data_IF_814585979478
#
_entry.id   IF_814585979478
#
_cell.length_a   1.000
_cell.length_b   1.000
_cell.length_c   1.000
_cell.angle_alpha   90.00
_cell.angle_beta   90.00
_cell.angle_gamma   90.00
#
_symmetry.space_group_name_H-M   'P 1'
#
loop_
_entity.id
_entity.type
_entity.pdbx_description
1 polymer ?
#
# COMPACT_ATOMS: atom_id res chain seq x y z
N UNK A 1 -14.03 10.71 -11.99
CA UNK A 1 -13.01 11.29 -12.34
C UNK A 1 -11.81 10.63 -12.10
N UNK A 2 -10.99 10.82 -12.54
CA UNK A 2 -9.57 9.73 -13.47
C UNK A 2 -9.16 9.86 -11.99
N UNK A 3 -8.50 8.31 -11.33
CA UNK A 3 -7.48 8.36 -10.42
C UNK A 3 -6.20 8.20 -10.82
N UNK A 4 -5.65 9.22 -11.21
CA UNK A 4 -3.76 10.10 -11.54
C UNK A 4 -3.41 10.56 -10.58
N UNK A 5 -4.15 10.56 -9.22
CA UNK A 5 -3.36 11.52 -8.42
C UNK A 5 -2.12 11.06 -7.47
N UNK A 6 -1.60 12.21 -8.09
CA UNK A 6 -0.16 12.19 -6.71
C UNK A 6 -0.27 12.27 -5.15
N UNK A 7 0.40 11.37 -4.75
CA UNK A 7 0.61 12.01 -3.00
C UNK A 7 1.61 13.30 -2.75
N UNK A 8 1.66 13.74 -2.17
CA UNK A 8 2.69 14.79 -1.92
C UNK A 8 3.36 15.00 -0.11
N UNK A 9 4.62 14.70 -0.07
CA UNK A 9 4.56 15.27 1.18
C UNK A 9 5.84 16.16 1.04
N UNK A 10 5.76 17.24 2.14
CA UNK A 10 6.90 18.28 2.21
C UNK A 10 7.24 18.69 3.54
N UNK A 11 8.32 18.63 4.38
CA UNK A 11 8.60 19.08 6.07
C UNK A 11 8.68 21.12 5.59
N UNK A 12 8.74 21.36 6.75
CA UNK A 12 8.51 22.84 6.80
C UNK A 12 9.96 22.90 7.97
N UNK A 13 11.19 23.84 7.53
CA UNK A 13 12.06 24.39 8.86
C UNK A 13 11.35 24.89 9.37
N UNK A 14 11.82 25.18 10.53
CA UNK A 14 11.48 25.97 12.05
C UNK A 14 11.91 27.47 11.64
N UNK A 15 13.36 27.21 11.20
CA UNK A 15 14.31 28.24 11.01
C UNK A 15 14.50 28.60 9.16
N UNK A 16 15.09 29.76 8.98
CA UNK A 16 15.27 29.96 7.91
C UNK A 16 16.18 28.88 7.20
N UNK A 17 17.25 28.46 7.66
CA UNK A 17 18.10 27.50 7.45
C UNK A 17 18.10 26.43 8.34
N UNK A 18 18.22 24.78 7.83
CA UNK A 18 18.28 24.29 8.70
C UNK A 18 18.90 23.37 8.19
N UNK A 19 19.69 22.09 8.84
CA UNK A 19 20.37 21.01 8.38
C UNK A 19 19.50 19.69 8.31
N UNK A 20 18.16 19.80 8.69
CA UNK A 20 16.79 18.54 8.89
C UNK A 20 16.92 17.95 7.12
N UNK A 21 16.41 16.93 7.18
CA UNK A 21 16.42 15.70 5.91
C UNK A 21 15.24 15.09 6.49
N UNK A 22 14.31 14.73 5.52
CA UNK A 22 13.59 14.06 5.52
C UNK A 22 13.53 12.30 4.79
N UNK A 23 13.08 11.49 5.68
CA UNK A 23 12.96 10.26 4.70
C UNK A 23 11.30 9.62 4.60
N UNK A 24 10.82 9.44 3.14
CA UNK A 24 9.65 8.61 3.33
C UNK A 24 9.09 7.53 2.92
N UNK A 25 8.81 6.53 3.67
CA UNK A 25 8.38 5.56 3.49
C UNK A 25 6.65 5.19 2.96
N UNK A 26 6.24 4.69 2.05
CA UNK A 26 5.01 4.52 1.66
C UNK A 26 5.13 2.99 1.34
N UNK A 27 4.19 2.16 1.81
CA UNK A 27 3.95 0.81 2.01
C UNK A 27 2.53 0.65 1.74
N UNK A 28 2.22 0.27 0.77
CA UNK A 28 0.65 -0.17 0.29
C UNK A 28 0.48 -1.83 0.46
N UNK A 29 -0.55 -2.34 1.06
CA UNK A 29 -1.34 -3.36 2.00
C UNK A 29 -2.38 -4.17 1.20
N UNK A 30 -2.02 -4.56 -0.16
CA UNK A 30 -3.30 -5.77 -0.92
C UNK A 30 -3.99 -6.52 -0.16
N UNK A 31 -4.28 -6.31 1.26
CA UNK A 31 -4.91 -7.72 2.12
C UNK A 31 -6.24 -8.28 1.59
N UNK A 32 -6.91 -7.40 0.71
CA UNK A 32 -8.04 -7.97 -0.04
C UNK A 32 -7.89 -8.37 -1.29
N UNK A 33 -6.67 -8.52 -1.45
CA UNK A 33 -6.61 -9.20 -2.97
C UNK A 33 -6.89 -10.30 -3.00
N UNK A 34 -7.04 -11.31 -2.02
CA UNK A 34 -7.09 -12.47 -1.30
C UNK A 34 -8.29 -12.76 -1.29
N UNK A 35 -9.41 -12.80 -2.08
CA UNK A 35 -11.11 -13.04 -2.33
C UNK A 35 -11.53 -14.59 -1.34
N UNK A 36 -10.41 -14.84 -0.88
CA UNK A 36 -10.70 -16.22 0.50
C UNK A 36 -10.88 -15.71 1.46
N UNK A 37 -10.44 -15.17 1.77
CA UNK A 37 -9.28 -14.32 2.97
C UNK A 37 -10.85 -13.31 3.88
N UNK A 38 -10.74 -14.25 4.88
CA UNK A 38 -12.16 -13.41 5.53
C UNK A 38 -11.74 -12.48 6.98
N UNK A 39 -10.50 -12.36 7.33
CA UNK A 39 -10.37 -11.65 8.00
C UNK A 39 -10.02 -12.72 9.51
N UNK A 40 -9.52 -11.64 11.13
CA UNK A 40 -9.40 -12.26 11.95
C UNK A 40 -11.44 -11.41 12.43
N UNK A 41 -11.55 -10.41 12.06
CA UNK A 41 -12.84 -9.94 12.47
C UNK A 41 -13.61 -9.61 10.92
N UNK A 42 -13.71 -10.25 10.28
CA UNK A 42 -14.81 -10.46 8.94
C UNK A 42 -14.66 -8.62 8.14
N UNK A 43 -13.79 -7.71 8.59
CA UNK A 43 -13.93 -6.47 7.57
C UNK A 43 -11.66 -6.51 7.09
N UNK A 44 -12.12 -7.16 6.09
CA UNK A 44 -10.38 -7.29 5.26
C UNK A 44 -10.53 -6.05 4.37
N UNK A 45 -9.91 -5.25 4.48
CA UNK A 45 -9.42 -3.65 3.84
C UNK A 45 -8.03 -3.42 3.10
N UNK A 46 -7.80 -2.96 2.36
CA UNK A 46 -6.61 -2.68 1.92
C UNK A 46 -5.93 -1.49 2.83
N UNK A 47 -4.95 -0.95 3.05
CA UNK A 47 -4.38 0.12 3.48
C UNK A 47 -3.04 0.78 2.94
N UNK A 48 -3.01 2.11 2.94
CA UNK A 48 -1.56 2.61 2.84
C UNK A 48 -0.80 3.17 4.05
N UNK A 49 0.37 2.92 4.60
CA UNK A 49 1.04 3.50 5.30
C UNK A 49 2.21 4.23 5.13
N UNK A 50 2.46 5.51 5.82
CA UNK A 50 2.86 6.68 5.10
C UNK A 50 4.11 6.65 6.74
N UNK A 51 5.02 6.46 6.24
CA UNK A 51 6.09 6.79 6.97
C UNK A 51 7.03 8.07 6.90
N UNK A 52 7.27 9.25 8.17
CA UNK A 52 7.94 10.28 7.85
C UNK A 52 9.07 10.76 8.90
N UNK A 53 10.46 9.88 8.12
CA UNK A 53 11.60 9.84 9.23
C UNK A 53 12.39 11.34 9.14
N UNK A 54 13.00 11.87 10.85
CA UNK A 54 13.03 12.95 10.42
C UNK A 54 15.05 13.10 10.96
N UNK A 55 15.70 13.49 10.53
CA UNK A 55 16.96 13.80 11.09
C UNK A 55 17.57 14.30 12.45
N UNK A 56 17.03 16.04 12.23
CA UNK A 56 16.72 16.96 12.96
C UNK A 56 15.61 17.68 12.82
N UNK A 57 14.69 16.74 14.45
CA UNK A 57 13.40 17.41 14.01
C UNK A 57 12.87 18.27 14.77
N UNK A 58 13.92 18.93 15.45
CA UNK A 58 13.74 19.80 16.42
C UNK A 58 13.70 21.08 15.69
N UNK A 59 14.44 20.96 14.49
CA UNK A 59 14.86 22.12 12.96
C UNK A 59 13.22 22.13 12.07
N UNK A 60 12.15 21.14 12.50
CA UNK A 60 11.46 20.96 11.34
C UNK A 60 9.93 21.74 12.16
N UNK A 61 9.39 22.74 11.59
CA UNK A 61 8.04 23.21 12.01
C UNK A 61 6.61 22.13 11.79
N UNK A 62 6.75 21.86 10.95
CA UNK A 62 5.78 21.02 10.28
C UNK A 62 5.86 19.41 9.88
N UNK A 63 4.78 18.73 9.70
CA UNK A 63 5.23 17.80 8.16
C UNK A 63 3.97 17.81 7.14
N UNK A 64 3.66 17.78 6.26
CA UNK A 64 2.53 17.97 5.58
C UNK A 64 2.59 16.98 4.51
N UNK A 65 1.45 15.98 4.01
CA UNK A 65 1.06 14.93 3.82
C UNK A 65 -0.05 15.27 2.93
N UNK A 66 -0.24 15.33 1.77
CA UNK A 66 -1.38 15.52 1.35
C UNK A 66 -1.63 14.19 -0.07
N UNK A 67 -2.74 13.59 0.62
CA UNK A 67 -3.49 12.20 -0.03
C UNK A 67 -4.30 12.84 -1.13
N UNK A 68 -4.92 12.04 -2.57
CA UNK A 68 -5.61 12.34 -3.55
C UNK A 68 -7.08 11.82 -3.27
N UNK A 69 -7.68 11.92 -2.17
CA UNK A 69 -8.64 11.29 -2.12
C UNK A 69 -9.10 11.37 -0.68
N UNK A 70 -10.51 11.88 -0.68
CA UNK A 70 -11.28 12.54 0.42
C UNK A 70 -11.17 11.43 1.58
N UNK A 71 -10.32 11.44 3.22
CA UNK A 71 -10.71 11.19 4.35
C UNK A 71 -10.92 11.78 5.28
N UNK A 72 -11.47 10.66 6.18
CA UNK A 72 -12.22 10.82 7.44
C UNK A 72 -10.92 10.85 8.27
N UNK A 73 -10.66 11.51 9.42
CA UNK A 73 -9.87 11.66 10.64
C UNK A 73 -9.87 9.70 11.39
N UNK A 74 -11.15 9.46 11.40
CA UNK A 74 -11.46 8.07 11.91
C UNK A 74 -10.85 6.78 10.93
N UNK A 75 -10.44 7.06 9.93
CA UNK A 75 -9.83 6.40 8.58
C UNK A 75 -8.51 6.22 8.74
N UNK A 76 -7.74 6.81 9.83
CA UNK A 76 -6.27 7.06 10.02
C UNK A 76 -5.96 6.03 11.64
N UNK A 77 -5.40 5.79 11.74
CA UNK A 77 -4.62 5.02 12.74
C UNK A 77 -3.10 5.08 13.28
N UNK A 78 -2.76 5.42 14.09
CA UNK A 78 -1.11 5.33 14.80
C UNK A 78 -0.24 3.83 14.62
N UNK A 79 0.39 3.95 13.81
CA UNK A 79 1.03 2.61 14.06
C UNK A 79 2.34 2.80 14.74
N UNK A 80 2.72 3.50 15.82
CA UNK A 80 3.41 3.78 16.60
C UNK A 80 3.66 2.65 18.29
N UNK A 81 2.32 2.48 18.38
CA UNK A 81 2.31 1.66 19.34
C UNK A 81 2.68 -0.13 19.13
N UNK A 82 2.67 -0.48 17.55
CA UNK A 82 3.00 -1.64 17.20
C UNK A 82 5.10 -2.15 17.65
N UNK A 83 5.52 -0.81 17.48
CA UNK A 83 6.81 -0.75 17.42
C UNK A 83 7.39 -1.08 18.40
N UNK A 84 6.55 -1.19 19.99
CA UNK A 84 6.99 -1.62 21.02
C UNK A 84 6.96 -3.06 21.53
N UNK A 85 6.97 -3.76 20.51
CA UNK A 85 7.38 -5.06 19.96
C UNK A 85 8.27 -5.61 18.58
N UNK A 86 9.31 -5.91 19.64
CA UNK A 86 10.70 -6.07 19.00
C UNK A 86 10.38 -6.74 17.26
N UNK A 87 9.81 -7.63 17.06
CA UNK A 87 9.66 -7.97 16.18
C UNK A 87 8.92 -7.71 14.70
N UNK A 88 8.36 -6.58 15.25
CA UNK A 88 7.64 -5.52 14.51
C UNK A 88 8.55 -4.28 13.93
N UNK A 89 9.35 -3.97 15.25
CA UNK A 89 10.23 -2.69 14.83
C UNK A 89 11.30 -3.16 13.74
N UNK A 90 12.03 -4.47 14.42
CA UNK A 90 12.54 -5.34 13.38
C UNK A 90 12.57 -5.54 11.76
N UNK A 91 11.28 -6.56 11.86
CA UNK A 91 10.61 -6.24 10.51
C UNK A 91 10.88 -5.10 9.49
N UNK A 92 10.11 -4.12 10.15
CA UNK A 92 9.94 -2.75 9.79
C UNK A 92 11.03 -2.16 9.25
N UNK A 93 12.16 -1.73 9.96
CA UNK A 93 13.48 -1.32 9.37
C UNK A 93 14.54 -1.98 9.15
N UNK A 94 14.33 -3.65 9.18
CA UNK A 94 15.34 -4.57 8.99
C UNK A 94 16.68 -4.68 9.69
N UNK A 95 16.72 -4.07 10.83
CA UNK A 95 17.50 -3.90 11.97
C UNK A 95 17.31 -4.99 13.16
N UNK A 96 18.54 -5.14 13.52
CA UNK A 96 18.48 -5.73 14.86
C UNK A 96 18.24 -4.90 15.93
N UNK A 97 17.01 -4.69 16.49
CA UNK A 97 16.72 -3.60 16.75
C UNK A 97 16.35 -3.81 18.64
N UNK A 98 15.98 -3.42 19.87
CA UNK A 98 15.62 -3.30 20.83
C UNK A 98 14.10 -2.12 21.28
N UNK A 99 13.36 -2.13 21.76
CA UNK A 99 12.63 -1.75 22.47
C UNK A 99 12.42 -1.11 23.51
N UNK A 100 12.40 0.30 24.09
CA UNK A 100 12.13 0.46 25.25
C UNK A 100 10.96 1.67 25.91
N UNK A 101 9.83 1.22 25.98
CA UNK A 101 8.50 2.26 26.30
C UNK A 101 9.15 2.46 27.88
N UNK A 102 9.58 4.08 27.43
CA UNK A 102 9.66 5.11 28.45
C UNK A 102 8.28 5.22 28.75
N UNK A 103 8.01 6.14 30.65
CA UNK A 103 8.03 6.47 31.15
C UNK A 103 7.90 8.10 31.10
N UNK A 104 7.13 8.58 30.01
CA UNK A 104 8.00 9.69 29.55
C UNK A 104 6.83 10.30 28.13
N UNK A 105 7.13 11.57 27.40
CA UNK A 105 6.72 11.35 26.30
C UNK A 105 6.37 10.21 25.33
N UNK A 106 4.90 10.76 25.24
CA UNK A 106 4.36 9.13 24.29
C UNK A 106 5.46 8.91 22.82
N UNK A 107 5.54 7.88 23.01
CA UNK A 107 6.96 7.51 22.27
C UNK A 107 7.65 5.84 22.15
N UNK A 108 8.04 5.51 21.62
CA UNK A 108 8.86 4.22 21.49
C UNK A 108 9.93 4.30 21.54
N UNK A 109 11.02 4.59 22.06
CA UNK A 109 12.63 4.34 21.88
C UNK A 109 13.08 2.73 21.25
N UNK A 110 13.68 3.14 20.12
CA UNK A 110 14.23 2.26 19.16
C UNK A 110 15.67 2.51 19.57
N UNK A 111 16.09 0.56 19.99
CA UNK A 111 17.61 1.29 20.12
C UNK A 111 18.11 -0.16 19.39
N UNK A 112 19.52 0.33 18.77
CA UNK A 112 20.12 -0.35 18.23
C UNK A 112 21.75 -0.70 18.45
N UNK A 113 22.18 -1.86 19.00
CA UNK A 113 23.42 -2.31 19.94
C UNK A 113 23.49 -1.45 21.17
N UNK A 114 23.03 -1.06 21.78
CA UNK A 114 23.17 -0.14 22.71
C UNK A 114 23.00 1.42 22.93
N UNK A 115 22.87 1.32 21.57
CA UNK A 115 22.56 3.40 20.95
C UNK A 115 21.19 3.35 20.61
N UNK A 116 20.63 4.71 20.72
CA UNK A 116 19.75 4.98 20.19
C UNK A 116 19.52 5.17 19.01
N UNK A 117 18.59 4.61 18.36
CA UNK A 117 18.59 4.16 16.91
C UNK A 117 17.56 5.34 16.19
N UNK A 118 16.09 5.59 16.65
CA UNK A 118 14.83 6.36 16.42
C UNK A 118 14.18 6.61 17.77
N UNK A 119 13.38 7.75 17.80
CA UNK A 119 12.14 7.63 18.79
C UNK A 119 10.87 7.66 17.67
N UNK A 120 9.82 6.57 17.93
CA UNK A 120 8.74 6.35 17.36
C UNK A 120 7.28 7.61 17.94
N UNK A 121 6.69 8.03 17.16
CA UNK A 121 5.78 9.50 17.93
C UNK A 121 4.75 8.62 18.09
N UNK A 122 3.94 8.41 19.59
CA UNK A 122 2.66 7.77 19.55
C UNK A 122 2.02 9.25 19.81
N UNK A 123 0.66 8.70 18.81
CA UNK A 123 -0.38 10.43 18.96
C UNK A 123 -1.31 10.13 19.70
N UNK A 124 -1.34 11.60 20.83
CA UNK A 124 -2.66 11.32 21.61
C UNK A 124 -3.74 10.91 20.62
N UNK A 125 -4.84 10.40 21.86
CA UNK A 125 -6.06 10.05 21.39
C UNK A 125 -7.25 11.25 22.15
N UNK A 126 -8.14 11.75 21.59
CA UNK A 126 -9.47 11.80 22.74
C UNK A 126 -10.25 11.60 22.28
N UNK A 127 -11.16 10.85 23.21
CA UNK A 127 -12.16 9.72 22.78
C UNK A 127 -12.24 8.58 21.66
N UNK A 128 -11.20 7.96 21.83
CA UNK A 128 -11.30 7.09 20.61
C UNK A 128 -10.52 7.68 19.35
N UNK A 129 -10.33 8.69 19.24
CA UNK A 129 -9.77 9.68 17.75
C UNK A 129 -8.75 10.37 17.66
N UNK A 130 -7.72 10.56 16.99
CA UNK A 130 -6.34 10.92 16.85
C UNK A 130 -6.22 12.03 17.60
N UNK A 131 -5.57 13.41 18.30
CA UNK A 131 -5.26 14.37 19.02
C UNK A 131 -5.42 15.23 17.75
N UNK A 132 -6.00 16.34 16.91
CA UNK A 132 -6.02 17.21 16.28
C UNK A 132 -5.07 17.98 16.56
N UNK A 133 -4.65 18.24 17.49
CA UNK A 133 -3.73 19.31 17.89
C UNK A 133 -2.34 18.99 17.12
N UNK A 134 -2.41 17.33 17.19
CA UNK A 134 -0.75 16.75 16.71
C UNK A 134 -0.81 16.42 15.35
N UNK A 135 -2.10 15.61 15.00
CA UNK A 135 -2.62 15.67 13.63
C UNK A 135 -3.31 16.81 12.77
N UNK A 136 -3.59 17.61 12.11
CA UNK A 136 -4.79 18.24 11.53
C UNK A 136 -4.94 17.64 10.22
N UNK A 137 -6.12 17.19 10.18
CA UNK A 137 -7.14 16.80 8.90
C UNK A 137 -7.74 17.81 8.16
N UNK A 138 -7.26 18.25 6.61
CA UNK A 138 -8.21 19.42 5.87
C UNK A 138 -8.40 18.73 4.78
N UNK A 139 -9.72 18.99 4.32
CA UNK A 139 -9.89 19.09 2.76
C UNK A 139 -8.98 19.81 2.28
N UNK A 140 -8.48 19.75 0.72
CA UNK A 140 -7.68 20.57 -0.15
C UNK A 140 -8.19 19.62 -1.55
N UNK A 141 -8.68 20.21 -2.49
CA UNK A 141 -8.16 20.15 -3.94
C UNK A 141 -9.24 19.10 -4.34
N UNK A 142 -10.38 18.43 -4.06
CA UNK A 142 -10.34 17.37 -3.63
C UNK A 142 -10.01 16.13 -2.93
N UNK A 143 -8.92 15.80 -2.31
CA UNK A 143 -7.87 15.46 -1.44
C UNK A 143 -8.33 15.82 -0.38
N UNK A 144 -6.92 14.83 0.82
CA UNK A 144 -6.95 15.23 1.87
C UNK A 144 -5.34 15.43 2.64
N UNK A 145 -5.66 16.98 3.56
CA UNK A 145 -4.43 17.32 3.96
C UNK A 145 -4.21 17.07 5.11
N UNK A 146 -3.32 16.27 5.76
CA UNK A 146 -2.77 15.57 6.47
C UNK A 146 -1.55 16.59 7.29
N UNK A 147 -1.65 17.22 8.59
CA UNK A 147 -0.34 18.26 8.98
C UNK A 147 0.29 17.47 10.45
N UNK A 148 1.19 17.22 10.37
CA UNK A 148 1.77 16.79 11.61
C UNK A 148 2.45 17.96 12.45
N UNK A 149 2.28 18.48 13.38
CA UNK A 149 2.05 19.62 13.96
C UNK A 149 3.03 20.00 14.42
N UNK A 150 3.53 21.04 15.12
CA UNK A 150 5.02 21.24 15.54
C UNK A 150 4.85 20.45 17.08
N UNK A 151 3.23 20.62 17.69
CA UNK A 151 3.01 19.94 19.54
C UNK A 151 3.59 18.67 19.25
N UNK A 152 3.24 17.81 17.92
CA UNK A 152 3.19 16.65 18.23
C UNK A 152 4.81 16.05 18.05
N UNK A 153 5.46 16.98 17.50
CA UNK A 153 6.78 17.22 17.19
C UNK A 153 8.06 17.60 18.49
N UNK A 154 7.54 18.66 18.81
CA UNK A 154 8.31 19.13 20.38
C UNK A 154 7.82 18.02 21.28
N UNK A 155 6.76 17.08 21.23
CA UNK A 155 6.56 16.27 22.39
C UNK A 155 7.45 14.88 22.38
N UNK A 156 7.48 14.24 21.32
CA UNK A 156 8.52 13.09 20.76
C UNK A 156 9.93 14.15 21.17
N UNK A 157 9.91 15.18 21.02
CA UNK A 157 11.75 15.75 20.75
C UNK A 157 11.91 15.95 22.24
N UNK A 158 10.81 15.57 23.42
CA UNK A 158 11.21 15.85 24.82
C UNK A 158 12.37 15.21 25.01
N UNK A 159 13.10 15.86 26.13
CA UNK A 159 14.70 14.98 26.41
C UNK A 159 15.30 14.37 25.43
N UNK A 160 15.59 14.61 23.83
CA UNK A 160 15.69 13.75 22.86
C UNK A 160 17.33 14.17 23.16
N UNK A 161 18.21 13.13 22.90
CA UNK A 161 19.71 13.62 22.12
C UNK A 161 19.70 14.74 20.67
N UNK A 162 20.74 15.74 20.92
CA UNK A 162 21.21 15.99 19.66
C UNK A 162 21.16 15.57 18.70
N UNK A 163 20.68 15.38 17.51
CA UNK A 163 21.09 14.63 16.41
C UNK A 163 20.16 12.89 16.45
N UNK A 164 19.59 12.91 17.70
CA UNK A 164 18.81 11.63 17.45
C UNK A 164 16.95 11.90 16.23
N UNK A 165 16.90 10.83 15.34
CA UNK A 165 16.06 11.15 14.72
C UNK A 165 14.16 10.40 15.34
N UNK A 166 13.53 11.02 14.35
CA UNK A 166 12.62 10.87 14.68
C UNK A 166 11.79 10.37 13.86
N UNK A 167 10.41 9.71 14.39
CA UNK A 167 9.81 8.52 13.15
C UNK A 167 8.41 8.72 13.37
N UNK A 168 7.44 9.18 12.16
CA UNK A 168 6.29 9.11 12.45
C UNK A 168 5.64 8.00 11.28
N UNK A 169 4.45 7.28 12.03
CA UNK A 169 3.89 6.39 10.93
C UNK A 169 2.79 6.11 11.23
N UNK A 170 1.70 6.70 9.81
CA UNK A 170 -0.09 6.68 9.67
C UNK A 170 -0.07 5.38 8.93
N UNK A 171 -1.27 4.64 9.47
CA UNK A 171 -1.91 3.70 8.50
C UNK A 171 -3.07 4.48 8.02
N UNK A 172 -3.91 4.51 7.17
CA UNK A 172 -4.71 5.27 6.08
C UNK A 172 -5.43 3.83 5.62
N UNK A 173 -6.61 3.32 6.13
CA UNK A 173 -8.06 2.56 5.54
C UNK A 173 -8.15 3.44 4.08
N UNK A 174 -8.51 2.73 3.25
CA UNK A 174 -8.76 3.05 1.68
C UNK A 174 -10.19 2.36 2.02
N UNK A 175 -11.48 3.27 1.79
CA UNK A 175 -12.70 2.95 2.02
C UNK A 175 -13.35 3.09 0.49
N UNK A 176 -12.84 3.78 -0.55
CA UNK A 176 -13.28 4.26 -1.53
C UNK A 176 -12.79 3.10 -3.13
N UNK A 177 -13.12 3.41 -4.10
CA UNK A 177 -12.21 3.07 -5.75
C UNK A 177 -11.06 2.91 -5.64
N UNK A 178 -9.93 2.45 -5.41
CA UNK A 178 -8.72 2.29 -5.48
C UNK A 178 -7.75 3.64 -6.05
N UNK A 179 -7.27 4.52 -5.32
CA UNK A 179 -6.91 5.51 -6.00
C UNK A 179 -5.60 5.30 -6.25
N UNK A 180 -4.93 4.21 -5.86
CA UNK A 180 -3.41 3.72 -6.74
C UNK A 180 -3.22 2.61 -7.13
N UNK A 181 -4.24 1.72 -6.70
CA UNK A 181 -4.70 0.34 -7.73
C UNK A 181 -5.74 0.32 -8.87
N UNK A 182 -5.33 -0.82 -9.60
CA UNK A 182 -6.58 -0.76 -10.83
C UNK A 182 -6.31 -1.72 -11.71
N UNK A 183 -7.96 -2.56 -11.50
CA UNK A 183 -8.13 -3.90 -11.55
C UNK A 183 -8.61 -4.22 -12.85
N UNK A 184 -8.19 -4.52 -13.74
CA UNK A 184 -8.49 -4.72 -15.25
C UNK A 184 -9.17 -6.19 -15.41
N UNK A 185 -9.92 -6.82 -15.70
CA UNK A 185 -10.54 -7.55 -16.02
C UNK A 185 -10.86 -8.01 -17.18
N UNK A 186 -10.16 -8.99 -18.17
CA UNK A 186 -9.85 -9.60 -19.41
C UNK A 186 -11.46 -9.88 -19.62
N UNK A 187 -11.76 -9.55 -20.77
CA UNK A 187 -13.06 -9.80 -21.42
C UNK A 187 -13.54 -11.41 -22.28
N UNK A 188 -12.67 -11.80 -21.87
CA UNK A 188 -12.30 -13.79 -22.20
C UNK A 188 -12.70 -14.40 -20.98
N UNK A 189 -12.54 -13.79 -19.44
CA UNK A 189 -12.94 -14.59 -18.60
C UNK A 189 -13.38 -15.94 -18.53
N UNK A 190 -15.05 -16.05 -19.06
CA UNK A 190 -15.78 -16.89 -19.32
C UNK A 190 -14.76 -18.44 -19.98
N UNK A 191 -13.89 -18.24 -20.68
CA UNK A 191 -13.03 -19.27 -21.38
C UNK A 191 -11.69 -19.76 -21.15
N UNK A 192 -11.15 -18.79 -20.47
CA UNK A 192 -9.58 -18.83 -19.90
C UNK A 192 -9.61 -19.72 -18.35
N UNK A 193 -9.01 -20.83 -18.66
CA UNK A 193 -8.64 -21.79 -17.28
C UNK A 193 -8.14 -21.38 -16.45
N UNK A 194 -7.24 -19.81 -16.08
CA UNK A 194 -6.66 -19.46 -15.00
C UNK A 194 -7.13 -17.70 -15.23
N UNK A 195 -7.73 -17.76 -14.23
CA UNK A 195 -8.47 -15.97 -14.47
C UNK A 195 -6.90 -15.08 -14.00
N UNK A 196 -6.42 -14.50 -14.88
CA UNK A 196 -5.49 -13.12 -14.64
C UNK A 196 -6.17 -11.88 -14.53
N UNK A 197 -6.27 -12.22 -13.31
CA UNK A 197 -6.68 -10.56 -13.23
C UNK A 197 -5.29 -9.62 -13.22
N UNK A 198 -5.69 -8.65 -14.31
CA UNK A 198 -4.56 -7.74 -14.15
C UNK A 198 -4.57 -6.46 -13.30
N UNK A 199 -3.80 -6.03 -12.19
CA UNK A 199 -3.69 -5.15 -11.16
C UNK A 199 -2.57 -4.57 -11.72
N UNK A 200 -2.71 -3.42 -11.25
CA UNK A 200 -1.14 -2.14 -11.45
C UNK A 200 -1.62 -1.44 -10.03
N UNK A 201 -0.42 -0.86 -9.60
CA UNK A 201 -0.28 -0.17 -8.72
C UNK A 201 0.70 1.43 -8.99
N UNK A 202 0.15 2.77 -8.99
CA UNK A 202 0.90 3.34 -9.77
C UNK A 202 0.93 4.54 -8.29
N UNK A 203 1.96 4.72 -8.05
CA UNK A 203 2.20 5.36 -6.91
C UNK A 203 3.31 6.89 -7.17
N UNK A 204 3.01 7.53 -6.96
CA UNK A 204 3.83 8.99 -7.38
C UNK A 204 3.61 10.29 -6.52
N UNK A 205 4.83 10.10 -6.05
CA UNK A 205 5.27 11.42 -4.92
C UNK A 205 5.86 12.25 -5.84
N UNK A 206 5.03 13.58 -4.90
CA UNK A 206 5.66 15.04 -5.60
C UNK A 206 5.86 15.25 -7.01
N UNK A 207 5.07 14.57 -7.63
CA UNK A 207 5.05 14.60 -9.22
C UNK A 207 4.73 15.74 -9.71
N UNK A 208 4.90 16.71 -9.69
CA UNK A 208 4.37 18.20 -10.27
C UNK A 208 3.01 17.99 -11.10
N UNK A 209 3.63 17.08 -12.47
CA UNK A 209 2.21 17.41 -13.52
C UNK A 209 1.12 16.59 -13.30
N UNK A 210 1.12 15.95 -11.97
CA UNK A 210 -0.27 15.21 -11.04
C UNK A 210 -0.90 15.79 -10.18
N UNK A 211 -0.20 16.83 -9.67
CA UNK A 211 -0.40 17.55 -7.84
C UNK A 211 -1.48 18.27 -8.31
N UNK A 212 -2.64 18.97 -7.69
CA UNK A 212 -3.43 19.90 -7.86
C UNK A 212 -2.58 21.31 -7.66
N UNK A 213 -2.91 22.14 -8.72
CA UNK A 213 -1.62 23.43 -8.25
C UNK A 213 -2.53 24.45 -7.26
N UNK A 214 -3.16 24.07 -6.17
CA UNK A 214 -3.13 24.35 -5.14
C UNK A 214 -2.70 23.78 -3.86
N UNK A 215 -2.11 22.40 -4.14
CA UNK A 215 -1.12 21.68 -3.16
C UNK A 215 0.27 22.61 -3.30
N UNK A 216 0.95 22.39 -5.03
CA UNK A 216 2.06 22.83 -5.56
C UNK A 216 2.48 24.39 -4.69
N UNK A 217 1.15 25.10 -4.96
CA UNK A 217 0.90 26.59 -4.19
C UNK A 217 1.46 26.74 -2.83
N UNK A 218 0.46 25.68 -1.95
CA UNK A 218 0.58 25.32 -1.04
C UNK A 218 2.95 24.74 -0.34
N UNK A 219 3.26 24.31 -0.73
CA UNK A 219 4.29 23.98 -0.97
C UNK A 219 5.51 25.57 -1.33
N UNK A 220 5.16 25.45 -2.11
CA UNK A 220 5.88 27.22 -2.82
C UNK A 220 5.71 28.01 -2.18
N UNK A 221 4.48 28.38 -1.10
CA UNK A 221 4.46 28.85 -0.06
C UNK A 221 4.81 28.86 0.99
N UNK A 222 5.11 27.12 2.06
CA UNK A 222 5.60 27.14 2.64
C UNK A 222 7.06 27.47 2.65
N UNK A 223 8.06 27.12 1.08
CA UNK A 223 9.16 27.31 0.85
C UNK A 223 9.25 28.96 0.18
N UNK A 224 8.47 29.72 0.73
CA UNK A 224 8.90 31.21 -0.05
C UNK A 224 10.05 31.76 1.40
N UNK A 225 9.92 31.21 2.27
CA UNK A 225 10.81 32.17 3.10
C UNK A 225 11.78 31.63 3.45
N UNK A 226 11.98 30.31 3.33
CA UNK A 226 12.92 28.88 3.76
C UNK A 226 13.08 27.72 2.66
N UNK A 227 13.78 27.54 2.59
CA UNK A 227 14.23 26.32 1.45
C UNK A 227 13.25 25.07 2.33
N UNK A 228 12.70 24.20 1.42
CA UNK A 228 12.14 22.61 1.20
C UNK A 228 13.43 21.70 2.73
N UNK A 229 12.55 21.36 3.42
CA UNK A 229 13.57 20.34 4.14
C UNK A 229 13.75 18.82 3.04
N UNK A 230 14.98 18.95 2.57
CA UNK A 230 15.96 18.16 2.06
C UNK A 230 15.18 16.56 1.99
N UNK A 231 14.60 15.91 1.38
CA UNK A 231 14.08 14.41 1.10
C UNK A 231 15.20 13.58 0.25
N UNK A 232 16.16 13.19 1.08
CA UNK A 232 17.53 12.08 1.05
C UNK A 232 16.79 11.03 0.60
N UNK A 233 15.91 10.12 1.16
CA UNK A 233 15.40 8.66 0.68
C UNK A 233 13.87 8.69 0.45
N UNK A 234 13.58 8.19 -0.74
CA UNK A 234 12.12 7.44 -0.79
C UNK A 234 12.25 6.13 -1.03
N UNK A 235 11.05 5.27 0.00
CA UNK A 235 11.01 4.03 -0.02
C UNK A 235 9.48 3.61 -0.36
N UNK A 236 9.45 2.85 -1.05
CA UNK A 236 7.80 2.47 -1.56
C UNK A 236 8.20 0.92 -1.73
N UNK A 237 7.21 0.22 -1.07
CA UNK A 237 6.94 -0.99 -0.93
C UNK A 237 5.07 -1.28 -0.62
N UNK A 238 5.56 -2.49 -1.84
CA UNK A 238 3.85 -3.16 -1.81
C UNK A 238 3.74 -4.93 -0.91
N UNK A 239 2.57 -4.92 -0.34
CA UNK A 239 2.52 -6.14 0.74
C UNK A 239 1.44 -6.77 -0.62
N UNK A 240 1.91 -7.92 -0.90
CA UNK A 240 0.58 -8.64 -1.86
C UNK A 240 0.43 -10.34 -1.73
N UNK A 241 -0.88 -11.01 -1.85
CA UNK A 241 -0.39 -12.64 -1.86
C UNK A 241 0.08 -13.31 -3.19
N UNK A 242 0.88 -13.90 -2.41
CA UNK A 242 1.58 -14.72 -3.22
C UNK A 242 1.49 -15.14 -4.73
N UNK A 243 -0.36 -15.46 -4.67
CA UNK A 243 -0.46 -16.10 -6.15
C UNK A 243 -0.55 -14.33 -6.99
N UNK A 244 -0.41 -13.41 -6.39
CA UNK A 244 -0.04 -12.03 -7.36
C UNK A 244 1.20 -12.02 -8.13
N UNK A 245 1.69 -11.80 -8.92
CA UNK A 245 3.03 -11.94 -9.34
C UNK A 245 3.43 -10.29 -10.22
N UNK A 246 4.34 -10.03 -9.78
CA UNK A 246 4.65 -8.62 -10.37
C UNK A 246 5.63 -8.71 -12.07
N UNK A 247 4.59 -8.33 -13.29
CA UNK A 247 4.81 -8.92 -14.50
C UNK A 247 5.67 -7.31 -14.96
N UNK A 248 5.55 -6.34 -14.47
CA UNK A 248 6.16 -5.37 -14.95
C UNK A 248 6.83 -4.01 -14.01
N UNK A 249 7.51 -3.50 -14.25
CA UNK A 249 8.07 -2.49 -13.40
C UNK A 249 8.47 -1.26 -13.83
N UNK A 250 8.41 0.04 -13.69
CA UNK A 250 9.04 1.24 -14.51
C UNK A 250 10.23 1.28 -13.83
N UNK A 251 10.52 0.64 -12.61
CA UNK A 251 11.61 1.23 -11.59
C UNK A 251 12.34 -0.23 -11.04
N UNK A 252 13.66 0.05 -11.22
CA UNK A 252 14.33 -1.45 -10.63
C UNK A 252 13.88 -1.96 -9.48
N UNK A 253 13.59 -2.92 -9.36
CA UNK A 253 13.11 -3.83 -7.87
C UNK A 253 14.50 -3.95 -7.02
N UNK A 254 14.59 -3.59 -5.76
CA UNK A 254 15.39 -3.47 -4.90
C UNK A 254 15.88 -4.45 -3.74
N UNK A 255 14.08 -5.13 -3.47
CA UNK A 255 14.47 -6.54 -3.04
C UNK A 255 12.95 -7.15 -3.05
N UNK A 256 12.93 -8.09 -3.33
CA UNK A 256 11.30 -9.17 -2.88
C UNK A 256 12.03 -10.28 -1.72
N UNK A 257 10.88 -10.12 -1.05
CA UNK A 257 10.81 -11.41 0.25
C UNK A 257 9.38 -12.32 0.64
N UNK A 258 9.25 -13.25 0.86
CA UNK A 258 7.96 -13.76 1.63
C UNK A 258 8.09 -12.91 3.17
N UNK A 259 7.01 -12.36 3.48
CA UNK A 259 6.55 -12.15 4.58
C UNK A 259 6.02 -13.37 5.87
N UNK A 260 6.93 -12.82 7.34
CA UNK A 260 6.76 -13.90 7.97
C UNK A 260 5.52 -14.07 8.72
N UNK A 261 4.14 -14.81 8.10
CA UNK A 261 3.07 -14.55 8.55
C UNK A 261 2.39 -14.50 10.25
N UNK A 262 3.41 -15.02 11.02
CA UNK A 262 2.96 -14.78 12.30
C UNK A 262 2.74 -13.56 12.84
N UNK A 263 3.91 -12.57 13.00
CA UNK A 263 3.69 -11.26 14.17
C UNK A 263 3.11 -10.49 12.95
N UNK A 264 3.48 -10.18 11.41
CA UNK A 264 2.45 -9.60 10.32
C UNK A 264 0.59 -9.56 10.69
N UNK A 265 0.70 -10.65 11.15
CA UNK A 265 -0.72 -11.23 11.37
C UNK A 265 -1.24 -10.43 12.54
N UNK A 266 -0.58 -10.32 13.52
CA UNK A 266 -0.88 -9.35 14.38
C UNK A 266 -0.44 -7.94 14.53
N UNK A 267 0.32 -7.29 13.69
CA UNK A 267 0.26 -6.12 12.59
C UNK A 267 -0.70 -5.38 12.60
N UNK A 268 -1.34 -6.26 11.23
CA UNK A 268 -2.28 -5.67 10.90
C UNK A 268 -4.15 -6.55 11.32
N UNK A 269 -5.02 -5.36 11.76
CA UNK A 269 -5.65 -5.59 12.69
C UNK A 269 -6.81 -6.61 12.00
N UNK A 270 -6.80 -6.63 10.85
CA UNK A 270 -7.80 -7.76 10.04
C UNK A 270 -6.70 -9.11 9.99
N UNK A 271 -5.54 -9.13 10.78
CA UNK A 271 -4.77 -9.79 9.89
C UNK A 271 -4.36 -10.13 8.48
N UNK A 272 -3.44 -11.15 7.85
CA UNK A 272 -3.26 -11.22 6.62
C UNK A 272 -2.96 -12.68 6.43
N UNK A 273 -3.15 -12.90 4.97
CA UNK A 273 -3.74 -14.35 4.47
C UNK A 273 -2.40 -14.94 4.44
N UNK A 274 -2.57 -15.97 4.29
CA UNK A 274 -1.29 -17.26 4.63
C UNK A 274 -0.29 -16.30 3.20
N UNK A 275 0.94 -16.22 3.12
CA UNK A 275 1.48 -16.44 2.18
C UNK A 275 1.50 -14.81 1.53
N UNK A 276 2.11 -13.96 1.63
CA UNK A 276 2.21 -12.56 1.26
C UNK A 276 3.42 -12.54 1.33
N UNK A 277 3.93 -11.66 -0.42
CA UNK A 277 5.23 -11.15 -0.71
C UNK A 277 5.00 -9.76 -0.68
N UNK A 278 6.23 -8.99 -0.40
CA UNK A 278 6.89 -7.75 -0.51
C UNK A 278 7.45 -7.38 -1.23
N UNK A 279 7.26 -6.48 -2.48
CA UNK A 279 8.32 -6.03 -3.29
C UNK A 279 8.79 -4.94 -2.64
N UNK A 280 10.06 -4.07 -3.01
CA UNK A 280 10.32 -3.01 -2.45
C UNK A 280 11.50 -2.21 -3.31
N UNK A 281 10.80 -1.09 -3.68
CA UNK A 281 11.82 0.02 -4.10
C UNK A 281 12.28 0.86 -3.32
N UNK A 282 13.01 1.57 -3.97
CA UNK A 282 13.63 2.76 -3.15
C UNK A 282 14.74 3.88 -4.00
N UNK A 283 14.32 5.19 -3.89
CA UNK A 283 15.44 6.18 -4.07
C UNK A 283 16.41 6.25 -2.74
N UNK A 284 17.62 6.62 -3.01
CA UNK A 284 18.51 7.39 -2.07
C UNK A 284 19.32 8.46 -2.80
N UNK A 285 19.08 9.74 -2.48
CA UNK A 285 19.72 11.13 -2.97
C UNK A 285 19.80 12.01 -2.05
N UNK A 286 21.79 12.02 -1.24
CA UNK A 286 21.57 13.01 -0.75
C UNK A 286 21.64 14.02 -0.66
N UNK A 287 21.72 14.77 -2.23
CA UNK A 287 21.59 16.18 -3.25
C UNK A 287 19.80 16.50 -2.66
N UNK A 288 18.99 15.24 -2.58
CA UNK A 288 17.78 15.74 -2.43
C UNK A 288 16.65 15.10 -3.67
N UNK A 289 15.90 13.75 -3.48
CA UNK A 289 14.54 13.57 -3.96
C UNK A 289 13.50 14.53 -4.42
N UNK A 290 13.02 15.42 -5.76
CA UNK A 290 12.41 16.12 -5.88
C UNK A 290 11.15 15.58 -6.40
N UNK A 291 10.75 14.12 -6.79
CA UNK A 291 9.61 13.83 -7.07
C UNK A 291 10.52 12.05 -7.01
N UNK A 292 9.03 11.39 -6.78
CA UNK A 292 9.32 9.60 -6.72
C UNK A 292 8.09 8.84 -7.89
N UNK A 293 8.42 8.00 -8.59
CA UNK A 293 7.25 7.16 -9.33
C UNK A 293 7.77 5.53 -9.22
N UNK A 294 6.76 4.77 -8.69
CA UNK A 294 6.95 3.46 -8.73
C UNK A 294 5.58 2.92 -9.60
N UNK A 295 5.52 2.93 -10.72
CA UNK A 295 4.61 1.61 -11.82
C UNK A 295 4.76 0.30 -11.27
N UNK A 296 3.97 -0.14 -11.24
CA UNK A 296 4.02 -2.12 -10.84
C UNK A 296 3.10 -2.48 -11.18
N UNK A 297 3.10 -3.31 -12.06
CA UNK A 297 2.02 -4.34 -13.12
C UNK A 297 1.85 -5.84 -12.47
N UNK A 298 0.91 -6.08 -12.13
CA UNK A 298 0.76 -7.44 -11.36
C UNK A 298 0.08 -8.52 -12.12
N UNK A 299 -0.28 -9.14 -11.93
CA UNK A 299 -0.66 -10.84 -12.36
C UNK A 299 -1.34 -11.20 -10.98
N UNK A 300 -2.77 -11.56 -10.82
CA UNK A 300 -3.02 -12.44 -10.12
C UNK A 300 -3.93 -13.83 -10.67
N UNK A 301 -3.74 -15.02 -10.54
CA UNK A 301 -3.87 -15.90 -10.77
C UNK A 301 -5.12 -16.21 -10.25
N UNK A 302 -6.27 -16.72 -10.16
CA UNK A 302 -7.72 -16.84 -9.34
C UNK A 302 -7.96 -18.33 -9.98
N UNK A 303 -7.32 -18.93 -8.62
CA UNK A 303 -8.00 -20.71 -9.22
C UNK A 303 -8.58 -20.78 -7.64
N UNK A 304 -10.07 -20.70 -7.57
CA UNK A 304 -10.73 -20.99 -5.98
C UNK A 304 -11.82 -22.57 -6.63
N UNK A 305 -12.07 -23.11 -5.89
CA UNK A 305 -12.92 -24.04 -5.55
C UNK A 305 -14.30 -23.67 -6.02
N UNK A 306 -14.74 -22.53 -6.16
CA UNK A 306 -16.38 -22.26 -6.90
C UNK A 306 -15.77 -22.01 -8.40
N UNK A 307 -14.74 -21.74 -8.86
CA UNK A 307 -14.22 -21.33 -10.08
C UNK A 307 -14.30 -22.91 -10.86
N UNK A 308 -13.96 -24.03 -10.50
CA UNK A 308 -13.60 -25.42 -10.44
C UNK A 308 -15.02 -26.24 -10.29
N UNK A 309 -15.85 -25.57 -9.56
CA UNK A 309 -17.14 -25.91 -9.94
C UNK A 309 -17.99 -25.35 -11.25
N UNK A 310 -17.65 -23.86 -11.52
CA UNK A 310 -18.61 -23.31 -12.57
C UNK A 310 -17.84 -24.10 -13.54
N UNK A 311 -16.64 -24.41 -13.74
CA UNK A 311 -16.07 -25.08 -15.29
C UNK A 311 -16.71 -26.77 -15.07
N UNK A 312 -16.76 -27.48 -13.85
CA UNK A 312 -17.57 -28.54 -14.10
C UNK A 312 -19.03 -28.29 -14.37
N UNK A 313 -19.84 -27.76 -14.34
CA UNK A 313 -20.74 -27.33 -14.75
C UNK A 313 -21.19 -27.45 -16.22
N UNK A 314 -20.35 -25.95 -16.81
CA UNK A 314 -20.17 -26.18 -17.54
C UNK A 314 -19.74 -26.84 -19.10
N UNK A 315 -18.47 -27.97 -18.04
CA UNK A 315 -18.22 -28.95 -18.64
C UNK A 315 -19.22 -30.24 -19.52
N UNK A 316 -20.42 -30.57 -18.28
CA UNK A 316 -21.16 -31.38 -17.88
C UNK A 316 -22.53 -30.85 -18.75
N UNK A 317 -22.24 -29.76 -18.80
CA UNK A 317 -23.75 -29.15 -19.99
C UNK A 317 -23.19 -29.14 -21.84
N UNK A 318 -22.03 -28.95 -21.65
CA UNK A 318 -21.69 -29.07 -22.90
C UNK A 318 -21.17 -30.49 -23.51
N UNK A 319 -21.70 -31.55 -22.42
CA UNK A 319 -21.34 -33.16 -22.34
C UNK A 319 -22.87 -33.81 -22.88
N UNK A 320 -23.92 -32.64 -22.07
CA UNK A 320 -25.01 -33.03 -22.27
C UNK A 320 -25.61 -32.91 -23.23
N UNK A 321 -25.36 -31.62 -24.33
CA UNK A 321 -25.71 -30.81 -25.23
C UNK A 321 -24.87 -31.70 -26.38
N UNK A 322 -23.76 -31.60 -26.34
CA UNK A 322 -23.02 -32.74 -27.10
C UNK A 322 -23.69 -34.55 -27.79
N UNK A 323 -23.95 -34.72 -26.56
CA UNK A 323 -24.79 -36.26 -26.43
C UNK A 323 -26.10 -35.99 -27.32
N UNK A 324 -27.03 -34.64 -27.07
CA UNK A 324 -28.42 -34.64 -27.84
C UNK A 324 -28.56 -34.29 -28.99
N UNK A 325 -26.78 -33.29 -29.02
CA UNK A 325 -26.76 -33.30 -30.89
C UNK A 325 -26.33 -34.57 -31.74
N UNK A 326 -25.49 -35.43 -31.21
CA UNK A 326 -24.80 -36.22 -31.84
C UNK A 326 -26.48 -37.50 -31.95
N UNK A 327 -27.26 -37.58 -30.98
CA UNK A 327 -28.44 -38.52 -31.22
C UNK A 327 -29.26 -37.87 -32.12
N UNK A 328 -29.35 -36.28 -32.42
CA UNK A 328 -30.43 -35.62 -33.43
C UNK A 328 -29.25 -36.18 -34.79
N UNK A 329 -28.31 -36.06 -35.14
CA UNK A 329 -27.48 -36.59 -36.11
C UNK A 329 -27.63 -37.66 -36.77
N UNK A 330 -27.74 -38.26 -35.58
CA UNK A 330 -27.03 -39.90 -35.56
C UNK A 330 -28.37 -40.49 -36.92
N UNK A 331 -29.86 -40.13 -36.70
CA UNK A 331 -30.41 -40.86 -37.38
C UNK A 331 -30.12 -40.39 -38.83
N UNK A 332 -29.84 -39.06 -39.65
CA UNK A 332 -29.53 -38.51 -40.59
C UNK A 332 -27.95 -39.36 -41.01
N UNK A 333 -26.95 -39.26 -40.48
CA UNK A 333 -25.59 -39.78 -40.80
C UNK A 333 -25.81 -41.15 -41.03
N UNK A 334 -26.95 -41.85 -40.47
CA UNK A 334 -27.01 -43.70 -40.84
C UNK A 334 -27.43 -43.84 -42.22
N UNK A 335 -29.01 -43.06 -42.09
CA UNK A 335 -29.40 -43.10 -43.26
C UNK A 335 -28.44 -42.31 -44.54
N UNK A 336 -28.18 -41.66 -44.49
CA UNK A 336 -26.63 -41.01 -45.58
C UNK A 336 -25.64 -42.18 -46.17
N UNK A 337 -25.31 -42.92 -44.59
CA UNK A 337 -24.09 -43.50 -44.56
C UNK A 337 -24.75 -45.16 -45.91
N UNK A 338 -25.73 -45.26 -44.76
CA UNK A 338 -26.63 -46.82 -45.61
C UNK A 338 -26.65 -46.39 -47.06
N UNK A 339 -27.05 -44.87 -47.57
CA UNK A 339 -27.32 -44.60 -48.91
C UNK A 339 -26.32 -44.52 -49.69
N UNK A 340 -25.20 -44.22 -49.49
CA UNK A 340 -23.61 -44.52 -49.98
C UNK A 340 -23.20 -45.73 -49.98
N UNK A 341 -23.34 -46.67 -48.87
CA UNK A 341 -22.88 -48.00 -49.16
C UNK A 341 -23.89 -48.92 -50.37
N UNK A 342 -25.18 -48.45 -50.23
CA UNK A 342 -26.23 -48.84 -51.38
C UNK A 342 -25.60 -48.31 -52.84
N UNK A 343 -25.07 -47.48 -53.18
CA UNK A 343 -24.26 -47.05 -54.26
C UNK A 343 -22.97 -47.42 -54.63
N UNK A 344 -22.61 -47.53 -53.40
CA UNK A 344 -20.89 -48.50 -53.86
C UNK A 344 -20.72 -49.76 -53.73
N UNK A 345 -21.69 -50.28 -53.48
CA UNK A 345 -22.15 -52.19 -52.78
C UNK A 345 -22.33 -52.89 -54.13
N UNK A 346 -22.27 -52.32 -55.48
CA UNK A 346 -22.64 -53.64 -56.64
C UNK A 346 -21.44 -53.62 -57.30
#
# INVERSE_FOLDING_TARGET
MSGDGSVAVWCVHRARHGEATAEVHCNYWRVAGDADFKGKNGRVRDFLELGVWLSEPTQVAKVNIFLPFSLLLTAIEDCAPYFARVEIAQGIFNEPLTCNSRRGPQCVELIKEGTPFCRVHIFMTNNGALDERQLAVSENSGGTLLTITRQAIDEVCTNLAAGSPVYFRLRIYIESKEPFVRTITPRDRLFQSGFDEVEYVDLRLNEARTLPNRVENLMLADAADRPPVTLTRVAFLTAVPVLADVTLSSRLLHKSRLLEHNFWNDYVPSGIPDGMMVYHWREIDPAGIKDFSAFVKMQTRRTGRQILKNYLIIAFAFGVLGNLTASAIEPSLTSALSFLASLFGK
#
